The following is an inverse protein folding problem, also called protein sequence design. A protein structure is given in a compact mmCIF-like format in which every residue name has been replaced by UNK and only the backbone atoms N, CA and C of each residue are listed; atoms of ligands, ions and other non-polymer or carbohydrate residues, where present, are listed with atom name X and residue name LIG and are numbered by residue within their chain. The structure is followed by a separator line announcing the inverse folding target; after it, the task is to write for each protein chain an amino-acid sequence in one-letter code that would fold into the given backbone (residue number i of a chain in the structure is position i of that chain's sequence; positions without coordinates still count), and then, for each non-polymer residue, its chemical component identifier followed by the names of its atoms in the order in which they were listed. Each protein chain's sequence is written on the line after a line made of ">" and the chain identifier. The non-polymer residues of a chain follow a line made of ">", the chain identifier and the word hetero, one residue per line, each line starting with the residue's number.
data_IF_613714039107
#
_entry.id   IF_613714039107
#
_cell.length_a   1.000
_cell.length_b   1.000
_cell.length_c   1.000
_cell.angle_alpha   90.00
_cell.angle_beta   90.00
_cell.angle_gamma   90.00
#
_symmetry.space_group_name_H-M   'P 1'
#
loop_
_entity.id
_entity.type
_entity.pdbx_description
1 polymer ?
#
# COMPACT_ATOMS: atom_id res chain seq x y z
N UNK A 1 -8.04 14.98 27.10
CA UNK A 1 -6.56 14.44 26.25
C UNK A 1 -6.62 12.89 25.83
N UNK A 2 -8.06 12.07 26.20
CA UNK A 2 -8.22 10.65 25.63
C UNK A 2 -8.56 10.74 24.00
N UNK A 3 -8.84 11.94 23.65
CA UNK A 3 -9.04 12.10 22.20
C UNK A 3 -7.95 12.77 20.95
N UNK A 4 -7.02 13.32 21.84
CA UNK A 4 -5.87 13.30 21.40
C UNK A 4 -4.80 12.09 20.92
N UNK A 5 -4.94 11.25 21.40
CA UNK A 5 -4.18 10.33 21.70
C UNK A 5 -4.68 8.95 20.54
N UNK A 6 -6.49 8.89 20.48
CA UNK A 6 -7.14 8.43 19.49
C UNK A 6 -6.94 8.68 17.77
N UNK A 7 -6.73 9.92 17.88
CA UNK A 7 -6.70 10.91 16.89
C UNK A 7 -5.16 10.11 16.12
N UNK A 8 -3.88 10.26 17.33
CA UNK A 8 -2.97 9.83 16.66
C UNK A 8 -2.75 8.85 16.20
N UNK A 9 -2.95 7.62 16.84
CA UNK A 9 -3.31 6.73 16.81
C UNK A 9 -4.21 6.46 15.24
N UNK A 10 -5.23 6.89 15.08
CA UNK A 10 -5.87 6.92 13.88
C UNK A 10 -5.20 7.01 12.92
N UNK A 11 -4.27 8.68 13.00
CA UNK A 11 -3.63 8.93 12.19
C UNK A 11 -2.14 7.87 11.09
N UNK A 12 -1.74 7.35 12.76
CA UNK A 12 -0.58 5.91 12.15
C UNK A 12 -0.91 5.09 11.47
N UNK A 13 -2.34 4.48 11.43
CA UNK A 13 -2.66 3.05 11.43
C UNK A 13 -3.30 3.57 9.67
N UNK A 14 -3.20 5.01 9.59
CA UNK A 14 -3.85 5.48 7.91
C UNK A 14 -2.63 5.62 7.38
N UNK A 15 -1.63 6.45 8.10
CA UNK A 15 -0.12 7.31 7.13
C UNK A 15 0.89 5.97 7.12
N UNK A 16 1.14 4.77 8.03
CA UNK A 16 2.32 3.89 8.05
C UNK A 16 2.15 3.08 6.81
N UNK A 17 0.61 3.06 6.05
CA UNK A 17 0.79 2.27 5.12
C UNK A 17 0.91 2.37 3.41
N UNK A 18 0.61 3.97 3.64
CA UNK A 18 1.20 5.11 2.55
C UNK A 18 3.02 4.65 2.36
N UNK A 19 3.05 5.29 4.00
CA UNK A 19 4.71 5.88 4.14
C UNK A 19 5.55 4.05 3.79
N UNK A 20 5.04 3.16 3.90
CA UNK A 20 5.78 1.88 3.31
C UNK A 20 5.62 1.52 1.78
N UNK A 21 4.66 1.49 1.20
CA UNK A 21 4.46 1.57 0.01
C UNK A 21 5.80 2.71 -1.16
N UNK A 22 5.48 3.94 -0.46
CA UNK A 22 6.32 4.94 -1.06
C UNK A 22 7.88 4.67 -0.93
N UNK A 23 8.40 4.08 0.73
CA UNK A 23 9.59 3.79 0.88
C UNK A 23 9.94 2.41 -0.25
N UNK A 24 8.96 1.62 -0.51
CA UNK A 24 9.26 0.62 -1.43
C UNK A 24 9.88 0.45 -3.09
N UNK A 25 8.75 2.17 -3.61
CA UNK A 25 9.25 2.43 -4.79
C UNK A 25 10.38 3.40 -5.24
N UNK A 26 10.85 4.38 -3.69
CA UNK A 26 12.07 5.01 -3.80
C UNK A 26 13.25 4.38 -3.45
N UNK A 27 13.09 3.04 -2.90
CA UNK A 27 14.24 2.51 -2.37
C UNK A 27 15.25 1.99 -3.07
N UNK A 28 16.25 2.05 -4.06
CA UNK A 28 16.85 2.03 -5.42
C UNK A 28 17.76 0.55 -4.93
N UNK A 29 17.35 -0.03 -3.84
CA UNK A 29 17.92 -1.53 -3.51
C UNK A 29 17.24 -2.10 -4.45
N UNK A 30 15.95 -2.60 -4.34
CA UNK A 30 15.49 -3.15 -5.77
C UNK A 30 14.43 -2.71 -6.47
N UNK A 31 14.40 -3.82 -7.83
CA UNK A 31 13.87 -3.14 -8.90
C UNK A 31 12.30 -2.46 -7.83
N UNK A 32 11.27 -1.55 -7.98
CA UNK A 32 10.30 -1.44 -7.67
C UNK A 32 9.05 -1.01 -8.94
N UNK A 33 9.39 -1.73 -9.66
CA UNK A 33 8.48 -2.12 -11.19
C UNK A 33 7.45 -3.43 -10.54
N UNK A 34 8.52 -4.56 -10.30
CA UNK A 34 8.01 -5.76 -10.01
C UNK A 34 7.44 -6.36 -8.87
N UNK A 35 6.87 -5.27 -7.42
CA UNK A 35 6.84 -5.33 -6.68
C UNK A 35 5.40 -4.09 -5.76
N UNK A 36 6.06 -3.06 -6.89
CA UNK A 36 4.83 -2.00 -6.07
C UNK A 36 3.51 -2.68 -6.10
N UNK A 37 2.88 -3.83 -7.21
CA UNK A 37 1.12 -4.45 -6.96
C UNK A 37 0.92 -5.29 -5.62
N UNK A 38 2.20 -5.75 -5.10
CA UNK A 38 1.61 -6.74 -4.23
C UNK A 38 1.98 -6.29 -2.91
N UNK A 39 3.10 -4.58 -2.90
CA UNK A 39 3.09 -4.21 -2.04
C UNK A 39 1.92 -3.47 -1.51
N UNK A 40 1.10 -2.93 -2.60
CA UNK A 40 -0.10 -1.92 -2.31
C UNK A 40 -1.08 -2.75 -1.69
N UNK A 41 -1.10 -4.22 -2.48
CA UNK A 41 -2.49 -5.03 -2.14
C UNK A 41 -1.85 -5.25 -0.69
N UNK A 42 -0.48 -5.73 -0.05
CA UNK A 42 -0.71 -6.16 1.17
C UNK A 42 -0.90 -5.00 2.47
N UNK A 43 -0.18 -4.29 2.10
CA UNK A 43 -0.30 -2.59 2.79
C UNK A 43 -2.17 -2.41 2.94
N UNK A 44 -2.94 -2.31 1.75
CA UNK A 44 -4.50 -2.66 1.75
C UNK A 44 -4.51 -3.25 3.06
N UNK A 45 -4.14 -4.63 3.15
CA UNK A 45 -5.07 -5.69 3.58
C UNK A 45 -4.60 -5.46 5.18
N UNK A 46 -3.85 -4.64 5.25
CA UNK A 46 -2.97 -4.46 6.61
C UNK A 46 -3.73 -3.51 7.53
N UNK A 47 -4.26 -2.86 6.76
CA UNK A 47 -4.61 -1.43 6.85
C UNK A 47 -6.50 -1.72 7.56
N UNK A 48 -6.67 -2.52 6.62
CA UNK A 48 -8.20 -3.14 6.56
C UNK A 48 -8.17 -3.91 8.29
N UNK A 49 -7.22 -4.83 8.41
CA UNK A 49 -6.98 -5.63 10.12
C UNK A 49 -7.18 -5.03 10.62
N UNK A 50 -5.96 -3.82 10.48
CA UNK A 50 -5.58 -2.84 11.83
C UNK A 50 -7.08 -1.51 12.47
N UNK A 51 -7.84 -2.22 11.04
CA UNK A 51 -9.61 -1.17 11.71
C UNK A 51 -10.56 -2.33 11.92
N UNK A 52 -9.97 -3.08 12.28
CA UNK A 52 -10.94 -4.41 12.70
C UNK A 52 -12.15 -4.31 11.80
N UNK A 53 -11.22 -4.35 10.24
CA UNK A 53 -12.36 -4.53 9.20
C UNK A 53 -13.78 -3.30 8.92
N UNK A 54 -13.32 -2.41 9.49
CA UNK A 54 -14.30 -1.08 10.09
C UNK A 54 -14.36 -0.46 8.70
N UNK A 55 -15.16 -0.77 7.67
CA UNK A 55 -15.48 0.24 6.40
C UNK A 55 -15.07 1.68 6.40
N UNK A 56 -15.65 2.27 7.17
CA UNK A 56 -15.97 3.91 7.69
C UNK A 56 -14.67 4.77 8.03
N UNK A 57 -13.95 3.60 8.92
CA UNK A 57 -12.61 4.22 9.70
C UNK A 57 -11.37 4.35 8.18
N UNK A 58 -11.53 3.68 7.30
CA UNK A 58 -10.57 3.46 6.07
C UNK A 58 -10.96 4.03 4.97
N UNK A 59 -12.16 4.23 4.67
CA UNK A 59 -13.01 4.60 3.05
C UNK A 59 -12.47 5.43 2.07
N UNK A 60 -12.46 6.95 3.31
CA UNK A 60 -11.81 8.06 3.06
C UNK A 60 -10.60 8.04 2.81
N UNK A 61 -9.75 7.29 3.14
CA UNK A 61 -7.79 7.17 3.20
C UNK A 61 -7.86 6.38 1.97
N UNK A 62 -8.80 4.54 1.62
CA UNK A 62 -8.65 4.09 0.62
C UNK A 62 -8.74 5.30 -0.74
N UNK A 63 -9.78 5.70 -0.80
CA UNK A 63 -10.26 6.64 -2.03
C UNK A 63 -9.10 7.74 -2.30
N UNK A 64 -8.32 8.33 -1.32
CA UNK A 64 -6.60 8.95 -2.04
C UNK A 64 -6.09 8.43 -2.20
N UNK A 65 -5.90 7.22 -2.04
CA UNK A 65 -4.94 6.06 -2.28
C UNK A 65 -4.97 5.48 -3.36
N UNK A 66 -6.43 5.15 -3.38
CA UNK A 66 -6.75 4.84 -5.09
C UNK A 66 -6.70 5.68 -6.23
N UNK A 67 -7.16 6.94 -5.88
CA UNK A 67 -7.14 8.22 -6.82
C UNK A 67 -5.21 8.20 -7.28
N UNK A 68 -4.34 8.17 -6.37
CA UNK A 68 -3.64 8.74 -6.31
C UNK A 68 -2.23 7.55 -7.48
N UNK A 69 -3.25 6.03 -6.75
CA UNK A 69 -2.88 5.16 -7.70
C UNK A 69 -2.76 5.27 -9.28
N UNK A 70 -4.26 5.26 -9.26
CA UNK A 70 -4.95 5.65 -10.51
C UNK A 70 -3.43 6.82 -11.34
N UNK A 71 -3.57 7.32 -10.78
CA UNK A 71 -2.87 8.62 -11.85
C UNK A 71 -1.71 8.28 -11.45
N UNK A 72 -0.43 8.38 -10.84
CA UNK A 72 0.66 7.80 -10.38
C UNK A 72 1.47 6.48 -10.82
N UNK A 73 0.69 5.75 -9.97
CA UNK A 73 1.34 4.45 -9.64
C UNK A 73 0.76 3.40 -11.22
N UNK A 74 -0.36 3.56 -11.27
CA UNK A 74 -1.35 2.14 -12.33
C UNK A 74 -0.45 2.78 -13.78
N UNK A 75 0.44 1.89 -14.09
CA UNK A 75 1.26 2.14 -15.32
C UNK A 75 1.23 1.19 -15.82
N UNK A 76 0.89 0.64 -17.28
CA UNK A 76 0.77 -0.60 -17.83
C UNK A 76 2.31 -1.50 -17.76
N UNK A 77 3.64 -0.33 -17.79
CA UNK A 77 4.95 -1.03 -18.03
C UNK A 77 5.36 -1.53 -16.31
N UNK A 78 4.24 -1.04 -15.43
CA UNK A 78 4.12 -1.75 -13.58
C UNK A 78 3.25 -2.62 -13.80
N UNK A 79 2.29 -3.02 -14.37
CA UNK A 79 1.51 -4.12 -14.03
C UNK A 79 2.84 -5.33 -14.75
N UNK A 80 2.94 -5.34 -16.25
CA UNK A 80 3.91 -6.23 -16.65
C UNK A 80 5.10 -6.19 -15.89
N UNK A 81 5.68 -5.42 -15.36
CA UNK A 81 6.83 -5.63 -14.40
C UNK A 81 6.34 -6.50 -13.13
N UNK A 82 5.48 -6.50 -12.55
CA UNK A 82 4.69 -7.48 -11.52
C UNK A 82 4.65 -8.33 -12.13
N UNK A 83 3.65 -8.71 -13.12
CA UNK A 83 3.36 -10.11 -13.77
C UNK A 83 4.81 -10.91 -14.32
N UNK A 84 5.50 -10.51 -14.64
CA UNK A 84 6.96 -10.91 -15.15
C UNK A 84 7.77 -11.30 -14.10
N UNK A 85 7.47 -10.65 -13.06
CA UNK A 85 8.44 -11.22 -11.79
C UNK A 85 8.26 -12.64 -11.03
N UNK A 86 9.39 -13.41 -11.20
CA UNK A 86 9.48 -14.88 -10.71
C UNK A 86 8.98 -14.50 -9.63
N UNK A 87 9.34 -14.51 -8.57
CA UNK A 87 9.15 -14.33 -7.00
C UNK A 87 7.84 -14.06 -6.49
N UNK A 88 7.19 -13.42 -7.62
CA UNK A 88 5.45 -13.72 -7.30
C UNK A 88 4.76 -14.97 -7.37
N UNK A 89 5.08 -15.76 -8.08
CA UNK A 89 4.74 -16.47 -9.42
C UNK A 89 5.21 -18.09 -9.18
N UNK A 90 6.64 -17.92 -8.89
CA UNK A 90 6.96 -19.39 -8.58
C UNK A 90 7.45 -19.56 -7.28
N UNK A 91 7.58 -21.15 -6.71
CA UNK A 91 7.60 -21.37 -5.68
C UNK A 91 9.36 -21.60 -5.15
N UNK A 92 9.91 -20.98 -6.50
CA UNK A 92 11.76 -21.46 -6.15
C UNK A 92 12.35 -20.06 -7.87
N UNK A 93 11.90 -19.17 -7.31
CA UNK A 93 12.26 -17.74 -8.17
C UNK A 93 13.98 -17.40 -9.02
#
# INVERSE_FOLDING_TARGET
>A
MPSFWRNVVYILKVTTPLVKVLRLVDGKKKPSIGYIYEAMDKEKKASIKSFNNNETKYKAMFKIVNRRWDVQLHHPLRAAGHFLNPEMFYENP
#
